data_IF_723412680840
#
_entry.id   IF_723412680840
#
_cell.length_a   1.000
_cell.length_b   1.000
_cell.length_c   1.000
_cell.angle_alpha   90.00
_cell.angle_beta   90.00
_cell.angle_gamma   90.00
#
_symmetry.space_group_name_H-M   'P 1'
#
loop_
_entity.id
_entity.type
_entity.pdbx_description
1 polymer ?
#
# COMPACT_ATOMS: atom_id res chain seq x y z
N UNK A 1 -21.96 -14.29 -4.90
CA UNK A 1 -21.78 -13.20 -4.90
C UNK A 1 -20.18 -13.24 -5.53
N UNK A 2 -19.82 -12.44 -6.39
CA UNK A 2 -18.52 -12.39 -7.64
C UNK A 2 -17.59 -11.80 -6.73
N UNK A 3 -17.64 -10.80 -5.61
CA UNK A 3 -16.83 -10.44 -5.12
C UNK A 3 -16.25 -10.83 -4.16
N UNK A 4 -16.47 -12.05 -3.61
CA UNK A 4 -15.86 -12.93 -3.06
C UNK A 4 -14.74 -13.30 -3.36
N UNK A 5 -14.55 -13.73 -4.49
CA UNK A 5 -13.59 -14.61 -5.28
C UNK A 5 -12.42 -13.59 -5.63
N UNK A 6 -12.54 -12.30 -6.09
CA UNK A 6 -11.43 -11.86 -6.33
C UNK A 6 -11.09 -11.02 -5.45
N UNK A 7 -9.70 -10.21 -5.42
CA UNK A 7 -8.63 -9.50 -4.28
C UNK A 7 -9.33 -8.06 -4.64
N UNK A 8 -9.26 -7.41 -3.08
CA UNK A 8 -9.56 -5.34 -3.70
C UNK A 8 -8.89 -4.95 -4.97
N UNK A 9 -7.39 -5.47 -4.86
CA UNK A 9 -6.39 -5.20 -6.20
C UNK A 9 -7.24 -5.35 -7.60
N UNK A 10 -7.56 -6.43 -7.63
CA UNK A 10 -8.45 -6.86 -8.77
C UNK A 10 -9.52 -6.76 -8.94
N UNK A 11 -10.54 -6.25 -8.21
CA UNK A 11 -11.84 -5.68 -8.60
C UNK A 11 -11.84 -3.95 -8.27
N UNK A 12 -10.44 -3.15 -8.55
CA UNK A 12 -9.82 -1.93 -8.22
C UNK A 12 -9.42 -1.92 -10.18
N UNK A 13 -8.55 -2.99 -10.51
CA UNK A 13 -8.37 -3.46 -11.85
C UNK A 13 -9.91 -3.17 -12.59
N UNK A 14 -10.75 -4.23 -12.64
CA UNK A 14 -11.80 -4.69 -12.99
C UNK A 14 -12.39 -3.19 -13.47
N UNK A 15 -12.67 -2.62 -12.13
CA UNK A 15 -13.33 -1.66 -12.29
C UNK A 15 -13.53 0.08 -13.35
N UNK A 16 -12.30 -0.07 -13.68
CA UNK A 16 -11.80 0.83 -14.74
C UNK A 16 -11.05 0.28 -15.74
N UNK A 17 -11.41 1.92 -16.45
CA UNK A 17 -10.69 1.62 -17.90
C UNK A 17 -9.31 1.34 -18.08
N UNK A 18 -8.74 2.26 -17.19
CA UNK A 18 -7.05 2.78 -17.16
C UNK A 18 -6.38 2.20 -15.99
N UNK A 19 -5.17 1.50 -15.56
CA UNK A 19 -4.55 1.25 -14.80
C UNK A 19 -4.76 2.16 -13.74
N UNK A 20 -5.40 1.09 -12.63
CA UNK A 20 -5.48 2.04 -11.32
C UNK A 20 -4.33 2.78 -10.43
N UNK A 21 -4.21 3.27 -9.90
CA UNK A 21 -2.79 3.72 -8.93
C UNK A 21 -2.21 2.91 -7.88
N UNK A 22 -1.08 2.18 -8.41
CA UNK A 22 -0.31 0.95 -7.63
C UNK A 22 -0.08 1.19 -6.37
N UNK A 23 0.04 2.58 -5.66
CA UNK A 23 -0.51 2.73 -4.11
C UNK A 23 -1.46 2.54 -3.60
N UNK A 24 -2.78 2.71 -4.56
CA UNK A 24 -4.01 2.39 -3.98
C UNK A 24 -4.44 0.98 -3.80
N UNK A 25 -3.49 0.07 -5.08
CA UNK A 25 -4.03 -1.35 -4.89
C UNK A 25 -2.93 -2.27 -3.76
N UNK A 26 -1.85 -1.59 -3.61
CA UNK A 26 -0.75 -2.05 -2.47
C UNK A 26 -0.76 -1.59 -1.07
N UNK A 27 -2.13 -0.31 -0.91
CA UNK A 27 -2.66 -0.03 0.67
C UNK A 27 -3.51 -0.91 0.60
N UNK A 28 -4.49 -1.45 -0.38
CA UNK A 28 -5.72 -2.40 -0.17
C UNK A 28 -5.37 -3.78 -0.06
N UNK A 29 -4.17 -4.03 -0.72
CA UNK A 29 -3.53 -5.91 -1.16
C UNK A 29 -3.25 -5.76 0.84
N UNK A 30 -2.62 -4.78 0.98
CA UNK A 30 -1.72 -5.04 2.88
C UNK A 30 -2.84 -5.06 3.51
N UNK A 31 -4.13 -4.47 3.67
CA UNK A 31 -5.33 -4.33 4.26
C UNK A 31 -5.97 -5.57 4.30
N UNK A 32 -5.72 -6.38 3.11
CA UNK A 32 -6.85 -7.48 3.00
C UNK A 32 -5.79 -8.58 3.40
N UNK A 33 -4.55 -8.50 3.71
CA UNK A 33 -3.46 -9.80 4.15
C UNK A 33 -3.82 -9.68 5.66
N UNK A 34 -3.80 -8.60 6.10
CA UNK A 34 -4.19 -8.35 7.39
C UNK A 34 -5.40 -8.56 8.32
N UNK A 35 -6.96 -8.24 7.23
CA UNK A 35 -8.06 -8.73 7.71
C UNK A 35 -7.88 -10.28 7.42
N UNK A 36 -7.65 -10.68 6.59
CA UNK A 36 -6.79 -12.46 6.76
C UNK A 36 -6.35 -12.87 7.59
N UNK A 37 -5.99 -12.61 8.68
CA UNK A 37 -4.69 -12.67 9.25
C UNK A 37 -3.25 -13.53 9.36
N UNK A 38 -3.33 -13.18 7.67
CA UNK A 38 -2.04 -13.11 6.80
C UNK A 38 -0.65 -12.76 7.22
N UNK A 39 -0.87 -11.04 7.43
CA UNK A 39 -0.16 -10.72 7.97
C UNK A 39 -0.81 -10.00 9.31
N UNK A 40 0.05 -9.76 10.52
CA UNK A 40 -0.37 -8.98 11.67
C UNK A 40 0.72 -7.34 11.71
N UNK A 41 0.24 -6.46 12.34
CA UNK A 41 1.02 -5.19 13.14
C UNK A 41 1.21 -5.79 14.37
N UNK A 42 1.90 -5.76 14.90
CA UNK A 42 2.34 -5.56 16.41
C UNK A 42 2.73 -4.21 17.31
N UNK A 43 2.15 -3.69 17.62
CA UNK A 43 2.72 -2.30 18.57
C UNK A 43 3.94 -2.52 19.95
N UNK A 44 4.40 -2.34 19.72
CA UNK A 44 5.97 -2.51 20.88
C UNK A 44 6.35 -1.05 21.07
N UNK A 45 6.07 -0.75 22.17
CA UNK A 45 6.90 0.65 22.54
C UNK A 45 8.28 0.53 22.37
N UNK A 46 9.30 1.40 22.11
CA UNK A 46 10.15 1.77 21.68
C UNK A 46 11.11 2.70 22.89
N UNK A 47 12.34 2.64 23.38
CA UNK A 47 12.64 3.73 24.26
C UNK A 47 14.30 3.54 23.33
N UNK A 48 14.67 4.39 22.97
CA UNK A 48 16.18 5.40 22.37
C UNK A 48 16.85 5.57 23.66
N UNK A 49 16.37 5.96 24.44
CA UNK A 49 17.08 6.18 25.96
C UNK A 49 15.97 6.31 27.11
N UNK A 50 17.20 5.47 28.52
CA UNK A 50 16.03 5.74 29.58
C UNK A 50 15.24 6.52 29.85
N UNK A 51 15.61 7.91 29.60
CA UNK A 51 15.19 9.17 30.09
C UNK A 51 14.27 9.95 28.93
N UNK A 52 13.88 9.11 27.60
CA UNK A 52 13.44 9.43 26.28
C UNK A 52 11.74 8.86 26.40
N UNK A 53 10.43 9.52 25.93
CA UNK A 53 9.11 8.85 26.36
C UNK A 53 9.26 7.90 25.42
N UNK A 54 8.28 6.69 25.56
CA UNK A 54 7.95 5.80 25.23
C UNK A 54 7.52 5.83 23.93
N UNK A 55 7.97 5.64 22.43
CA UNK A 55 7.47 5.79 21.40
C UNK A 55 7.03 4.80 20.57
N UNK A 56 5.75 4.54 20.26
CA UNK A 56 5.04 3.82 19.54
C UNK A 56 5.56 3.32 18.26
N UNK A 57 6.03 1.56 18.24
CA UNK A 57 6.73 1.34 17.00
C UNK A 57 6.29 -0.41 16.55
N UNK A 58 5.67 -0.02 15.13
CA UNK A 58 4.83 -1.04 14.67
C UNK A 58 5.59 -2.03 14.07
N UNK A 59 5.23 -3.29 14.27
CA UNK A 59 6.10 -4.49 13.41
C UNK A 59 5.38 -5.14 12.87
N UNK A 60 5.56 -5.56 11.72
CA UNK A 60 4.86 -6.27 10.83
C UNK A 60 5.44 -7.69 11.09
N UNK A 61 4.43 -8.66 10.90
CA UNK A 61 5.23 -10.30 11.13
C UNK A 61 3.77 -11.41 10.24
N UNK A 62 4.33 -11.97 10.49
CA UNK A 62 3.40 -13.08 9.88
C UNK A 62 2.22 -13.37 10.84
N UNK A 63 0.86 -13.98 10.87
CA UNK A 63 -0.18 -13.71 11.40
C UNK A 63 -0.47 -15.60 11.27
N UNK A 64 -1.50 -16.10 11.75
CA UNK A 64 -1.92 -16.93 11.97
C UNK A 64 -2.33 -18.24 11.07
N UNK A 65 -2.76 -17.41 9.62
CA UNK A 65 -3.32 -17.61 8.94
C UNK A 65 -2.31 -17.95 7.66
N UNK A 66 -1.15 -16.97 7.82
CA UNK A 66 -0.12 -17.31 7.15
C UNK A 66 0.48 -18.73 6.54
N UNK A 67 0.45 -19.88 7.29
CA UNK A 67 1.00 -21.25 6.91
C UNK A 67 0.43 -21.75 5.79
N UNK A 68 -1.26 -21.03 6.00
CA UNK A 68 -2.05 -22.20 5.18
C UNK A 68 -2.36 -21.29 3.68
N UNK A 69 -1.83 -20.15 4.27
CA UNK A 69 -3.07 -19.17 2.70
C UNK A 69 -2.05 -19.34 1.46
N UNK A 70 -2.55 -19.28 0.83
CA UNK A 70 -2.12 -19.43 -1.09
C UNK A 70 -2.33 -18.11 -1.47
N UNK A 71 -1.28 -17.44 -1.78
CA UNK A 71 -0.83 -15.98 -2.28
C UNK A 71 -1.08 -16.16 -3.78
N UNK A 72 -1.69 -14.94 -3.84
CA UNK A 72 -1.92 -14.54 -5.13
C UNK A 72 -0.49 -13.82 -6.14
N UNK A 73 -0.10 -13.88 -7.03
CA UNK A 73 1.24 -13.17 -7.71
C UNK A 73 1.76 -11.81 -6.93
N UNK A 74 0.18 -11.24 -7.09
CA UNK A 74 0.45 -9.93 -6.27
C UNK A 74 0.77 -9.64 -4.86
N UNK A 75 -0.12 -10.65 -3.64
CA UNK A 75 0.26 -10.44 -2.56
C UNK A 75 1.70 -11.41 -2.35
N UNK A 76 2.04 -12.02 -3.12
CA UNK A 76 3.46 -12.82 -3.08
C UNK A 76 4.51 -11.89 -2.45
N UNK A 77 4.81 -10.47 -3.59
CA UNK A 77 5.41 -9.20 -3.25
C UNK A 77 5.48 -8.59 -2.11
N UNK A 78 4.39 -8.63 -1.40
CA UNK A 78 4.45 -7.99 -0.26
C UNK A 78 4.64 -9.34 0.88
N UNK A 79 4.26 -10.37 0.76
CA UNK A 79 4.50 -11.63 1.68
C UNK A 79 6.41 -11.66 1.39
N UNK A 80 6.83 -11.94 0.66
CA UNK A 80 8.23 -12.55 0.27
C UNK A 80 9.12 -11.12 1.25
N UNK A 81 8.85 -9.92 1.56
CA UNK A 81 9.36 -8.87 2.71
C UNK A 81 10.16 -9.24 3.78
N UNK A 82 9.16 -10.00 4.17
CA UNK A 82 9.20 -10.64 5.40
C UNK A 82 10.31 -12.38 5.26
N UNK A 83 11.69 -11.86 5.74
CA UNK A 83 12.58 -12.70 5.13
C UNK A 83 12.43 -14.02 6.64
N UNK A 84 12.55 -15.18 5.32
CA UNK A 84 12.13 -16.76 6.24
C UNK A 84 13.23 -16.56 7.70
N UNK A 85 12.96 -16.94 8.76
CA UNK A 85 13.23 -17.19 9.79
C UNK A 85 13.56 -16.16 11.02
N UNK A 86 13.07 -14.41 10.18
CA UNK A 86 12.45 -13.56 11.51
C UNK A 86 10.86 -13.52 11.71
N UNK A 87 11.08 -13.24 13.29
CA UNK A 87 9.88 -13.29 13.68
C UNK A 87 8.92 -12.04 13.35
N UNK A 88 9.53 -10.78 13.10
CA UNK A 88 9.18 -9.09 13.12
C UNK A 88 9.57 -8.74 12.22
N UNK A 89 9.74 -7.56 11.17
CA UNK A 89 10.36 -6.63 11.02
C UNK A 89 9.60 -5.06 11.13
N UNK A 90 10.10 -3.86 11.64
CA UNK A 90 9.95 -2.81 11.95
C UNK A 90 8.76 -2.20 10.63
N UNK A 91 7.70 -1.95 10.59
CA UNK A 91 6.79 -1.49 9.32
C UNK A 91 7.50 -0.27 8.71
N UNK A 92 8.16 1.05 8.77
CA UNK A 92 9.15 1.43 7.73
C UNK A 92 10.35 0.40 7.54
N UNK A 93 10.52 -0.16 7.99
CA UNK A 93 12.05 -1.37 6.95
C UNK A 93 11.27 -1.86 6.17
N UNK A 94 9.66 -2.67 6.29
CA UNK A 94 9.55 -3.59 6.05
C UNK A 94 8.94 -2.47 4.17
N UNK A 95 8.05 -1.16 4.53
CA UNK A 95 7.63 -0.54 3.41
C UNK A 95 8.62 -0.05 2.78
N UNK A 96 10.28 0.24 2.90
CA UNK A 96 11.04 0.14 2.45
C UNK A 96 11.80 -0.77 1.51
N UNK A 97 11.95 -1.81 2.04
CA UNK A 97 11.89 -3.11 1.62
C UNK A 97 11.33 -3.02 0.17
N UNK A 98 10.02 -3.33 0.71
CA UNK A 98 9.09 -3.36 -0.46
C UNK A 98 8.93 -2.73 -1.39
N UNK A 99 9.61 -1.54 -1.30
CA UNK A 99 9.45 -0.41 -2.49
C UNK A 99 10.97 -0.28 -3.00
N UNK A 100 11.73 -1.31 -2.64
CA UNK A 100 12.71 -1.38 -3.90
C UNK A 100 12.88 -2.75 -4.54
N UNK A 101 12.07 -3.59 -3.34
CA UNK A 101 11.74 -5.10 -4.43
C UNK A 101 10.47 -4.98 -5.29
N UNK A 102 9.88 -3.86 -5.39
CA UNK A 102 8.59 -3.76 -6.02
C UNK A 102 9.03 -3.94 -7.60
N UNK A 103 8.10 -4.52 -8.28
CA UNK A 103 8.60 -3.84 -9.54
C UNK A 103 7.91 -3.00 -10.39
N UNK A 104 8.83 -1.87 -11.85
CA UNK A 104 7.79 -1.16 -11.68
C UNK A 104 6.14 -0.72 -11.77
N UNK A 105 5.43 0.40 -11.74
CA UNK A 105 4.29 0.31 -11.12
C UNK A 105 2.90 -0.17 -12.63
N UNK A 106 3.72 -0.17 -13.99
CA UNK A 106 3.10 -0.94 -15.21
C UNK A 106 3.33 -2.37 -15.11
N UNK A 107 4.27 -2.88 -14.52
CA UNK A 107 4.47 -4.28 -14.46
C UNK A 107 3.53 -4.64 -13.04
N UNK A 108 3.42 -4.19 -11.91
CA UNK A 108 2.79 -4.81 -10.88
C UNK A 108 1.62 -4.70 -11.72
N UNK A 109 0.81 -3.78 -12.07
CA UNK A 109 -0.76 -3.73 -12.37
C UNK A 109 -0.70 -5.27 -13.60
N UNK A 110 0.55 -5.84 -14.63
CA UNK A 110 0.26 -6.93 -15.09
C UNK A 110 0.34 -7.76 -14.33
N UNK A 111 1.13 -7.99 -13.38
CA UNK A 111 1.10 -9.32 -12.62
C UNK A 111 -0.19 -9.69 -11.73
N UNK A 112 -1.16 -8.20 -11.40
CA UNK A 112 -2.30 -8.32 -10.95
C UNK A 112 -3.56 -8.58 -11.97
N UNK A 113 -3.07 -8.56 -13.23
CA UNK A 113 -3.77 -8.88 -14.41
C UNK A 113 -3.47 -10.55 -14.82
N UNK A 114 -2.03 -11.02 -14.33
CA UNK A 114 -1.66 -12.47 -14.89
C UNK A 114 -2.72 -13.67 -13.56
N UNK A 115 -3.33 -13.06 -12.55
CA UNK A 115 -4.06 -14.06 -11.66
C UNK A 115 -4.61 -14.33 -12.21
N UNK A 116 -5.00 -15.95 -12.03
CA UNK A 116 -6.13 -17.07 -12.54
C UNK A 116 -7.30 -16.63 -13.08
N UNK A 117 -8.19 -16.00 -11.68
CA UNK A 117 -9.49 -15.21 -11.31
C UNK A 117 -9.97 -14.40 -12.64
N UNK A 118 -8.52 -13.85 -13.13
CA UNK A 118 -8.27 -12.20 -14.10
C UNK A 118 -8.23 -13.07 -15.32
N UNK A 119 -8.38 -14.03 -15.60
CA UNK A 119 -7.91 -15.32 -17.22
C UNK A 119 -9.40 -14.67 -17.66
N UNK A 120 -9.00 -14.34 -18.86
CA UNK A 120 -10.18 -14.21 -19.90
C UNK A 120 -11.37 -13.18 -19.64
N UNK A 121 -10.97 -12.55 -18.97
CA UNK A 121 -11.54 -10.99 -18.23
C UNK A 121 -10.76 -9.34 -19.14
N UNK A 122 -9.59 -10.31 -19.58
CA UNK A 122 -8.99 -8.69 -19.66
C UNK A 122 -8.21 -9.31 -21.11
N UNK A 123 -8.14 -8.36 -21.98
CA UNK A 123 -7.66 -8.89 -23.78
C UNK A 123 -6.31 -8.43 -23.43
N UNK A 124 -5.36 -9.70 -24.06
CA UNK A 124 -3.81 -9.77 -24.09
C UNK A 124 -3.41 -9.07 -25.45
N UNK A 125 -3.43 -8.14 -25.76
CA UNK A 125 -3.02 -7.43 -26.82
C UNK A 125 -1.31 -6.95 -26.49
N UNK A 126 -0.47 -7.26 -27.05
CA UNK A 126 1.10 -7.10 -27.26
C UNK A 126 1.04 -5.15 -27.28
N UNK A 127 0.15 -4.78 -27.78
CA UNK A 127 0.30 -2.94 -27.59
C UNK A 127 -0.06 -2.27 -26.16
N UNK A 128 -0.81 -3.21 -25.16
CA UNK A 128 -1.34 -2.21 -24.20
C UNK A 128 -0.20 -2.17 -23.16
N UNK A 129 1.12 -3.02 -23.41
CA UNK A 129 2.55 -2.57 -22.96
C UNK A 129 3.02 -1.26 -23.55
N UNK A 130 2.56 -0.50 -24.33
CA UNK A 130 2.81 0.74 -24.79
C UNK A 130 2.14 2.04 -24.45
N UNK A 131 0.22 1.80 -24.38
CA UNK A 131 -0.67 2.66 -24.15
C UNK A 131 -0.82 2.50 -22.68
N UNK A 132 -0.35 1.94 -21.68
CA UNK A 132 -0.97 2.15 -20.30
C UNK A 132 -2.43 1.98 -20.42
N UNK A 133 -3.25 1.41 -21.02
CA UNK A 133 -4.34 0.75 -21.18
C UNK A 133 -4.33 -0.49 -21.00
N UNK A 134 -6.07 -1.17 -20.49
CA UNK A 134 -6.32 -2.60 -20.92
C UNK A 134 -7.53 -2.30 -21.52
N UNK A 135 -7.76 -3.55 -22.31
CA UNK A 135 -9.22 -3.59 -22.72
C UNK A 135 -9.88 -4.90 -21.92
N UNK A 136 -11.03 -4.66 -21.64
CA UNK A 136 -12.39 -5.89 -21.17
C UNK A 136 -12.65 -6.66 -22.21
N UNK A 137 -12.39 -8.31 -22.22
CA UNK A 137 -13.29 -9.07 -23.26
C UNK A 137 -15.27 -8.86 -22.93
N UNK A 138 -15.49 -8.94 -23.56
CA UNK A 138 -17.04 -9.60 -23.61
C UNK A 138 -17.48 -10.00 -21.86
N UNK A 139 -16.90 -11.21 -21.43
CA UNK A 139 -16.47 -11.82 -20.02
C UNK A 139 -16.65 -10.62 -19.08
N UNK A 140 -15.43 -9.85 -19.38
CA UNK A 140 -15.02 -8.81 -18.85
C UNK A 140 -15.43 -8.01 -18.18
N UNK A 141 -15.94 -7.55 -19.42
CA UNK A 141 -17.31 -6.31 -19.26
C UNK A 141 -18.42 -6.52 -18.62
N UNK A 142 -19.14 -7.91 -18.67
CA UNK A 142 -19.91 -8.52 -17.72
C UNK A 142 -19.54 -8.49 -16.69
N UNK A 143 -18.57 -9.34 -16.21
CA UNK A 143 -17.95 -9.24 -14.62
C UNK A 143 -17.88 -8.24 -14.22
N UNK A 144 -17.31 -7.13 -14.64
CA UNK A 144 -17.55 -5.55 -14.55
C UNK A 144 -18.65 -4.84 -13.64
N UNK A 145 -20.09 -4.86 -14.75
CA UNK A 145 -21.33 -4.52 -14.50
C UNK A 145 -21.58 -5.67 -13.39
N UNK A 146 -21.19 -6.66 -13.44
CA UNK A 146 -22.38 -7.91 -12.10
C UNK A 146 -21.07 -6.96 -10.74
N UNK A 147 -19.88 -7.00 -10.59
CA UNK A 147 -19.23 -6.11 -9.65
C UNK A 147 -20.05 -5.49 -9.16
N UNK A 148 -19.89 -4.24 -10.31
CA UNK A 148 -20.19 -2.68 -9.77
C UNK A 148 -21.68 -2.63 -9.23
N UNK A 149 -22.49 -3.78 -9.55
CA UNK A 149 -23.81 -4.04 -9.12
C UNK A 149 -23.95 -4.40 -7.87
N UNK A 150 -23.30 -5.26 -7.75
CA UNK A 150 -23.03 -5.90 -6.27
C UNK A 150 -22.46 -5.14 -5.06
N UNK A 151 -21.17 -4.05 -5.48
CA UNK A 151 -20.64 -3.00 -4.97
C UNK A 151 -21.40 -1.78 -4.51
N UNK A 152 -22.39 -1.50 -5.67
CA UNK A 152 -23.19 -0.69 -5.34
C UNK A 152 -24.46 -0.73 -4.50
N UNK A 153 -24.96 -1.92 -4.70
CA UNK A 153 -26.12 -2.92 -3.89
C UNK A 153 -25.95 -2.90 -2.28
N UNK A 154 -24.16 -3.21 -1.91
CA UNK A 154 -23.86 -3.04 -0.79
C UNK A 154 -23.94 -1.79 0.02
N UNK A 155 -23.44 -1.00 -1.03
CA UNK A 155 -23.26 0.48 -0.28
C UNK A 155 -24.24 1.17 0.06
N UNK A 156 -25.34 0.57 -0.58
CA UNK A 156 -27.07 1.00 -0.44
C UNK A 156 -27.57 0.42 0.35
N UNK A 157 -27.61 -0.84 0.93
CA UNK A 157 -27.75 -1.67 1.98
C UNK A 157 -27.17 -0.91 3.67
N UNK A 158 -25.60 -0.50 3.26
CA UNK A 158 -25.22 -0.13 4.26
C UNK A 158 -25.39 1.34 4.48
N UNK A 159 -26.29 2.23 3.64
CA UNK A 159 -26.09 2.89 4.04
C UNK A 159 -28.07 2.62 4.67
N UNK A 160 -28.80 1.99 4.54
CA UNK A 160 -29.88 1.93 5.08
C UNK A 160 -30.45 0.92 6.29
N UNK A 161 -28.97 0.68 6.97
CA UNK A 161 -28.18 -0.10 8.36
C UNK A 161 -28.66 -1.51 8.02
N UNK A 162 -29.47 -2.12 7.24
CA UNK A 162 -29.62 -3.13 6.50
C UNK A 162 -28.85 -4.50 7.31
N UNK A 163 -29.53 -5.29 8.28
CA UNK A 163 -29.01 -6.39 9.41
C UNK A 163 -28.33 -7.67 8.62
N UNK A 164 -29.06 -7.82 7.13
CA UNK A 164 -28.20 -8.52 6.37
C UNK A 164 -26.68 -8.23 5.96
N UNK A 165 -26.61 -6.95 5.87
CA UNK A 165 -24.68 -6.37 5.40
C UNK A 165 -24.37 -6.89 6.67
N UNK A 166 -24.49 -6.79 7.65
CA UNK A 166 -23.48 -7.51 9.10
C UNK A 166 -23.09 -9.01 9.10
N UNK A 167 -24.01 -9.65 8.12
CA UNK A 167 -23.17 -11.43 8.19
C UNK A 167 -22.33 -11.42 7.13
N UNK A 168 -22.96 -10.44 6.19
CA UNK A 168 -21.90 -10.62 4.89
C UNK A 168 -20.50 -9.63 5.06
N UNK A 169 -20.51 -8.49 6.04
CA UNK A 169 -18.95 -7.82 5.72
C UNK A 169 -17.48 -8.42 6.20
N UNK A 170 -17.99 -9.32 7.33
CA UNK A 170 -17.01 -10.26 7.53
C UNK A 170 -16.08 -10.86 7.09
N UNK A 171 -16.81 -11.17 5.76
CA UNK A 171 -16.77 -12.53 4.76
C UNK A 171 -15.96 -11.74 3.37
N UNK A 172 -16.05 -10.63 3.57
CA UNK A 172 -15.64 -9.52 2.55
C UNK A 172 -14.17 -9.58 2.15
N UNK A 173 -13.79 -9.14 3.83
CA UNK A 173 -12.14 -8.57 4.13
C UNK A 173 -11.88 -7.71 3.62
N UNK A 174 -10.64 -7.02 2.84
CA UNK A 174 -10.35 -6.10 2.14
C UNK A 174 -11.76 -5.38 1.20
N UNK A 175 -12.29 -5.89 0.52
CA UNK A 175 -13.68 -6.01 -0.44
C UNK A 175 -14.14 -5.01 0.66
N UNK A 176 -14.40 -5.37 1.96
CA UNK A 176 -15.27 -4.27 2.82
C UNK A 176 -14.69 -2.88 2.24
N UNK A 177 -13.16 -2.58 2.28
CA UNK A 177 -13.27 -0.89 1.85
C UNK A 177 -13.17 -0.25 0.51
N UNK A 178 -13.79 -1.35 -0.15
CA UNK A 178 -14.19 -0.56 -1.46
C UNK A 178 -15.84 -0.16 -1.26
N UNK A 179 -16.35 -0.75 -0.20
CA UNK A 179 -17.76 -0.14 -0.10
C UNK A 179 -18.10 0.69 0.49
N UNK A 180 -16.42 1.48 1.56
CA UNK A 180 -16.75 2.11 2.07
C UNK A 180 -16.69 1.91 3.89
N UNK A 181 -16.02 0.83 3.94
CA UNK A 181 -16.10 0.71 5.45
C UNK A 181 -14.92 1.50 5.91
N UNK A 182 -14.99 1.66 6.98
CA UNK A 182 -13.37 2.64 7.94
C UNK A 182 -12.41 1.65 7.57
N UNK A 183 -11.78 2.22 7.02
CA UNK A 183 -9.90 1.85 7.05
C UNK A 183 -9.49 1.35 8.37
N UNK A 184 -8.97 0.41 8.22
CA UNK A 184 -8.50 -0.40 9.51
C UNK A 184 -7.17 0.78 10.03
N UNK A 185 -6.75 1.14 11.01
CA UNK A 185 -5.31 1.68 11.82
C UNK A 185 -4.57 1.31 10.79
N UNK A 186 -3.99 0.04 11.18
CA UNK A 186 -3.00 -0.80 10.08
C UNK A 186 -2.42 -0.62 8.80
N UNK A 187 -3.90 0.34 8.08
CA UNK A 187 -3.75 1.00 6.44
C UNK A 187 -3.35 2.62 6.85
N UNK A 188 -3.65 3.05 7.81
CA UNK A 188 -3.47 4.21 7.57
C UNK A 188 -2.02 4.66 8.27
N UNK A 189 -1.32 3.41 9.02
CA UNK A 189 0.14 3.10 9.47
C UNK A 189 0.98 2.65 7.92
N UNK A 190 0.27 2.08 7.31
CA UNK A 190 1.02 1.76 5.74
C UNK A 190 1.39 2.70 4.99
N UNK A 191 0.34 3.62 4.75
CA UNK A 191 0.17 4.63 3.63
C UNK A 191 0.87 5.85 4.25
N UNK A 192 1.33 6.08 5.58
CA UNK A 192 1.90 6.97 6.09
C UNK A 192 3.57 6.93 5.87
N UNK A 193 4.19 5.57 6.33
CA UNK A 193 5.55 4.89 6.01
C UNK A 193 5.53 4.69 4.68
N UNK A 194 4.73 4.57 3.85
CA UNK A 194 4.97 4.13 2.47
C UNK A 194 5.16 5.66 1.58
N UNK A 195 4.51 6.86 1.80
CA UNK A 195 4.59 8.42 1.87
C UNK A 195 6.20 8.76 1.90
N UNK A 196 6.42 8.20 3.65
CA UNK A 196 7.42 8.66 3.72
C UNK A 196 8.99 8.10 2.84
N UNK A 197 8.55 7.07 2.59
CA UNK A 197 9.71 5.94 2.03
C UNK A 197 10.08 6.56 0.58
N UNK A 198 8.81 6.85 -0.02
CA UNK A 198 8.53 7.72 -1.60
C UNK A 198 9.55 9.08 -0.99
N UNK A 199 8.77 10.06 -0.58
CA UNK A 199 10.24 11.07 -0.38
C UNK A 199 11.75 11.04 0.23
N UNK A 200 11.64 10.52 0.91
CA UNK A 200 13.18 9.49 1.01
C UNK A 200 14.17 9.08 -0.23
N UNK A 201 13.25 8.55 -1.14
CA UNK A 201 13.42 8.12 -2.20
C UNK A 201 14.01 8.71 -3.36
N UNK A 202 13.46 9.70 -3.81
CA UNK A 202 13.38 10.94 -4.51
C UNK A 202 13.31 10.42 -5.66
N UNK A 203 12.04 9.02 -5.77
CA UNK A 203 11.83 8.31 -6.97
C UNK A 203 10.87 9.10 -7.71
N UNK A 204 10.56 9.63 -9.04
CA UNK A 204 10.46 9.92 -9.72
C UNK A 204 8.16 9.94 -9.23
N UNK A 205 7.17 10.72 -9.71
CA UNK A 205 5.97 10.85 -9.66
C UNK A 205 5.15 10.12 -10.13
N UNK A 206 6.06 8.49 -10.73
CA UNK A 206 5.28 7.30 -11.47
C UNK A 206 4.57 6.46 -10.47
N UNK A 207 4.43 6.82 -8.77
CA UNK A 207 4.09 6.17 -7.91
C UNK A 207 2.25 6.40 -7.56
N UNK A 208 2.23 7.39 -8.40
CA UNK A 208 0.66 8.01 -8.07
C UNK A 208 1.23 8.82 -6.68
N UNK A 209 2.06 9.68 -6.48
CA UNK A 209 2.53 10.40 -5.05
C UNK A 209 1.93 11.58 -5.44
N UNK A 210 0.65 11.91 -5.81
CA UNK A 210 -0.55 13.21 -5.93
C UNK A 210 0.01 13.98 -4.09
N UNK A 211 1.17 14.93 -4.34
CA UNK A 211 1.75 15.42 -3.12
C UNK A 211 0.95 16.81 -3.13
N UNK A 212 0.39 17.44 -3.81
CA UNK A 212 -0.44 18.20 -4.29
C UNK A 212 -1.90 17.86 -4.43
N UNK A 213 -2.66 18.29 -3.30
CA UNK A 213 -4.00 18.75 -3.35
C UNK A 213 -4.42 19.35 -4.70
N UNK A 214 -5.45 18.51 -5.29
CA UNK A 214 -6.07 19.23 -6.37
C UNK A 214 -6.88 18.00 -7.14
N UNK A 215 -8.08 17.84 -6.19
CA UNK A 215 -9.22 17.13 -6.92
C UNK A 215 -9.91 18.09 -7.83
N UNK A 216 -9.50 17.14 -9.13
CA UNK A 216 -10.71 17.49 -10.33
C UNK A 216 -10.43 15.69 -11.37
N UNK A 217 -11.40 15.11 -10.60
CA UNK A 217 -12.66 14.43 -11.39
C UNK A 217 -12.97 13.47 -10.78
N UNK A 218 -13.99 13.46 -10.18
CA UNK A 218 -15.22 12.48 -10.32
C UNK A 218 -15.35 11.72 -9.10
N UNK A 219 -15.87 11.84 -7.75
CA UNK A 219 -16.23 10.72 -6.69
C UNK A 219 -15.44 10.23 -6.05
N UNK A 220 -14.96 10.32 -5.41
CA UNK A 220 -14.23 9.57 -4.07
C UNK A 220 -13.92 10.63 -3.04
N UNK A 221 -14.79 10.93 -2.05
CA UNK A 221 -14.70 11.40 -0.78
C UNK A 221 -13.73 10.95 -0.20
N UNK A 222 -12.14 11.38 -0.22
CA UNK A 222 -11.25 11.76 0.56
C UNK A 222 -11.65 12.46 1.86
N UNK A 223 -12.09 11.43 2.65
CA UNK A 223 -12.07 11.83 4.09
C UNK A 223 -10.88 12.49 5.19
N UNK A 224 -10.60 13.74 5.31
CA UNK A 224 -9.57 14.44 5.32
C UNK A 224 -9.75 16.20 5.23
N UNK A 225 -11.06 16.35 5.55
CA UNK A 225 -11.31 17.65 5.96
C UNK A 225 -10.93 17.90 7.25
N UNK A 226 -10.05 19.31 7.39
CA UNK A 226 -9.67 20.07 8.60
C UNK A 226 -8.57 21.05 7.92
N UNK A 227 -9.43 22.40 8.34
CA UNK A 227 -9.10 23.77 8.08
C UNK A 227 -7.87 24.16 8.66
N UNK A 228 -7.54 25.24 7.40
CA UNK A 228 -7.30 26.48 7.61
C UNK A 228 -5.89 26.81 8.93
N UNK A 229 -5.02 27.31 8.34
CA UNK A 229 -4.06 28.27 8.84
C UNK A 229 -2.42 28.16 8.70
N UNK A 230 -1.90 29.10 8.16
CA UNK A 230 -0.68 29.45 8.04
C UNK A 230 0.10 29.81 9.62
N UNK A 231 1.40 29.40 9.60
CA UNK A 231 1.70 29.36 11.11
C UNK A 231 2.74 27.78 11.04
N UNK A 232 4.19 28.32 10.97
CA UNK A 232 5.20 27.20 11.02
C UNK A 232 4.89 25.65 12.28
N UNK A 233 5.27 25.09 12.20
CA UNK A 233 6.20 24.19 13.18
C UNK A 233 6.75 22.96 12.11
N UNK A 234 8.04 23.22 11.98
CA UNK A 234 9.27 22.43 11.89
C UNK A 234 9.19 21.20 13.33
N UNK A 235 8.61 20.13 13.41
CA UNK A 235 8.82 18.72 14.20
C UNK A 235 9.98 18.22 13.29
N UNK A 236 11.55 18.53 13.34
CA UNK A 236 12.50 18.38 12.58
C UNK A 236 12.51 16.95 13.96
N UNK A 237 12.66 15.49 13.14
CA UNK A 237 12.69 14.54 13.40
C UNK A 237 14.56 14.14 13.02
N UNK A 238 14.85 14.29 14.31
CA UNK A 238 16.73 14.21 14.18
C UNK A 238 17.20 13.18 13.25
N UNK A 239 18.16 13.91 12.70
CA UNK A 239 18.73 13.68 12.15
C UNK A 239 20.06 12.29 13.07
N UNK A 240 19.97 11.30 12.44
CA UNK A 240 21.18 10.35 13.10
C UNK A 240 22.03 9.60 12.00
N UNK A 241 23.06 10.67 12.21
CA UNK A 241 24.15 10.37 11.62
C UNK A 241 24.37 8.60 11.19
N UNK A 242 24.67 8.11 9.62
CA UNK A 242 25.16 7.52 9.08
C UNK A 242 26.94 7.48 9.24
N UNK A 243 27.42 6.34 9.83
CA UNK A 243 28.83 5.87 10.13
C UNK A 243 29.05 4.98 8.75
N UNK A 244 29.75 6.49 8.03
CA UNK A 244 29.90 6.04 6.23
C UNK A 244 31.76 5.70 6.95
N UNK A 245 32.41 4.66 7.19
CA UNK A 245 34.01 4.31 7.13
C UNK A 245 34.09 4.16 5.70
N UNK A 246 34.05 5.07 5.24
CA UNK A 246 34.68 5.56 3.64
C UNK A 246 36.28 5.87 3.53
N UNK A 247 37.49 4.91 3.72
CA UNK A 247 38.82 5.10 3.52
C UNK A 247 38.90 5.04 1.98
N UNK A 248 39.28 6.25 1.47
CA UNK A 248 39.96 7.00 0.30
C UNK A 248 40.97 8.03 0.31
N UNK A 249 42.17 7.63 0.14
CA UNK A 249 42.68 8.76 -0.13
C UNK A 249 42.47 10.35 -0.56
N UNK A 250 44.05 10.69 -0.26
CA UNK A 250 44.99 12.02 -1.30
C UNK A 250 44.13 13.24 -0.85
N UNK A 251 45.34 14.39 -0.13
CA UNK A 251 45.46 15.48 -0.87
C UNK A 251 45.54 16.62 0.29
N UNK A 252 46.94 16.99 0.71
CA UNK A 252 47.83 18.39 0.74
C UNK A 252 47.15 19.01 1.83
N UNK A 253 48.51 20.23 2.28
CA UNK A 253 48.67 21.33 2.77
C UNK A 253 48.48 21.22 4.16
N UNK A 254 49.33 21.91 5.15
CA UNK A 254 50.65 22.40 5.19
C UNK A 254 50.58 23.66 5.34
N UNK A 255 51.19 24.19 6.66
CA UNK A 255 51.41 25.40 7.50
C UNK A 255 50.94 24.66 9.16
N UNK A 256 51.80 25.54 9.86
CA UNK A 256 53.11 25.66 10.17
C UNK A 256 52.74 26.77 11.44
N UNK A 257 53.42 27.02 12.11
CA UNK A 257 53.82 27.71 13.38
C UNK A 257 53.07 27.26 15.14
N UNK A 258 53.78 27.22 15.63
CA UNK A 258 55.07 27.73 16.61
C UNK A 258 54.01 28.95 17.22
N UNK A 259 54.33 28.62 19.08
CA UNK A 259 55.07 28.52 19.69
C UNK A 259 54.83 29.14 20.70
N UNK A 260 55.01 28.51 22.21
CA UNK A 260 54.58 28.97 23.48
C UNK A 260 53.69 28.64 24.37
#
# INVERSE_FOLDING_TARGET
MQLLRFSPAEVLLLQRTTWPPVRRMLRLTFADLILRDVLRLENRPFQTSPHAPLAPCYYVRLGNAAPTYQPRPHEQLLLQVLPTGRQMMLLRHYVGVLLESMPEPHRFCLVVAETLGLQGSILRNGWYKFFQSFALTHDGSVLRITLRQETDALITQMAHEVPAVATVLPLLYGNALLVGVEPPLALRLFDQEFLRALRANRAGSDWGADVSGSDADGGDADFGGGHSGGGGASADFGDDSGCSSGCSSSGCGGCGGGGD
#
